data_IF_674368718631
#
_entry.id   IF_674368718631
#
_cell.length_a   1.000
_cell.length_b   1.000
_cell.length_c   1.000
_cell.angle_alpha   90.00
_cell.angle_beta   90.00
_cell.angle_gamma   90.00
#
_symmetry.space_group_name_H-M   'P 1'
#
loop_
_entity.id
_entity.type
_entity.pdbx_description
1 polymer ?
#
# COMPACT_ATOMS: atom_id res chain seq x y z
N UNK A 1 -14.16 -7.96 -18.59
CA UNK A 1 -13.73 -9.04 -17.73
C UNK A 1 -12.85 -8.13 -16.64
N UNK A 2 -13.35 -7.46 -15.93
CA UNK A 2 -12.26 -6.57 -15.21
C UNK A 2 -11.71 -7.96 -13.82
N UNK A 3 -11.05 -8.86 -14.16
CA UNK A 3 -9.55 -9.51 -13.85
C UNK A 3 -8.89 -8.66 -12.41
N UNK A 4 -9.42 -8.67 -10.89
CA UNK A 4 -8.68 -8.93 -10.37
C UNK A 4 -7.36 -9.68 -9.93
N UNK A 5 -6.85 -8.84 -10.51
CA UNK A 5 -5.09 -9.99 -10.53
C UNK A 5 -4.60 -9.45 -8.71
N UNK A 6 -4.33 -10.63 -8.58
CA UNK A 6 -3.41 -10.73 -6.93
C UNK A 6 -1.92 -10.18 -7.49
N UNK A 7 -1.12 -9.07 -6.90
CA UNK A 7 -0.16 -9.31 -7.37
C UNK A 7 0.62 -8.59 -5.89
N UNK A 8 1.97 -9.25 -5.59
CA UNK A 8 3.24 -8.91 -4.70
C UNK A 8 3.80 -7.34 -4.88
N UNK A 9 3.60 -6.70 -3.70
CA UNK A 9 4.02 -5.29 -3.96
C UNK A 9 5.05 -5.32 -2.74
N UNK A 10 6.71 -5.24 -3.16
CA UNK A 10 7.14 -4.90 -1.68
C UNK A 10 7.83 -3.56 -1.17
N UNK A 11 8.03 -3.35 -0.77
CA UNK A 11 8.44 -1.48 -0.05
C UNK A 11 8.62 -1.59 1.05
N UNK A 12 8.59 -0.15 1.68
CA UNK A 12 8.50 0.51 2.92
C UNK A 12 7.09 0.73 3.34
N UNK A 13 6.50 0.66 4.68
CA UNK A 13 5.52 1.36 4.99
C UNK A 13 5.81 3.06 5.35
N UNK A 14 5.07 3.99 4.81
CA UNK A 14 5.03 5.50 5.59
C UNK A 14 3.52 5.92 5.49
N UNK A 15 3.96 7.08 6.72
CA UNK A 15 2.74 7.95 6.70
C UNK A 15 2.83 9.32 6.01
N UNK A 16 2.03 9.49 5.46
CA UNK A 16 1.82 10.77 4.36
C UNK A 16 0.75 11.65 5.62
N UNK A 17 1.31 12.57 5.88
CA UNK A 17 0.55 13.55 6.67
C UNK A 17 -0.33 14.93 5.48
N UNK A 18 -0.98 14.08 4.99
CA UNK A 18 -1.96 14.51 3.48
C UNK A 18 -3.35 14.81 4.00
N UNK A 19 -4.43 15.35 4.21
CA UNK A 19 -5.41 15.90 4.18
C UNK A 19 -6.12 15.03 5.81
N UNK A 20 -5.46 14.30 6.93
CA UNK A 20 -5.82 13.84 7.66
C UNK A 20 -5.29 12.29 8.13
N UNK A 21 -4.20 12.37 7.13
CA UNK A 21 -3.45 11.02 7.09
C UNK A 21 -3.70 9.78 6.05
N UNK A 22 -2.58 9.55 5.33
CA UNK A 22 -2.79 8.06 4.44
C UNK A 22 -1.07 7.62 4.24
N UNK A 23 -1.48 5.98 5.05
CA UNK A 23 -0.35 4.92 4.92
C UNK A 23 -0.55 4.76 3.54
N UNK A 24 0.82 4.54 3.20
CA UNK A 24 1.40 3.87 1.85
C UNK A 24 2.40 3.30 1.98
N UNK A 25 2.51 2.38 0.82
CA UNK A 25 3.40 1.08 0.37
C UNK A 25 4.43 2.16 -0.41
N UNK A 26 5.38 2.44 -0.24
CA UNK A 26 6.70 3.07 -0.77
C UNK A 26 7.56 2.02 -1.60
N UNK A 27 7.27 1.84 -2.97
CA UNK A 27 8.52 1.06 -3.36
C UNK A 27 10.30 1.45 -3.50
N UNK A 28 10.91 0.82 -3.53
CA UNK A 28 12.10 0.73 -4.13
C UNK A 28 12.40 2.12 -5.22
N UNK A 29 11.49 2.16 -6.32
CA UNK A 29 11.32 2.91 -7.15
C UNK A 29 10.74 4.39 -6.87
N UNK A 30 10.24 4.82 -5.94
CA UNK A 30 9.89 6.01 -5.36
C UNK A 30 8.07 5.39 -5.89
N UNK A 31 7.53 4.47 -6.56
CA UNK A 31 5.95 4.66 -6.45
C UNK A 31 5.48 4.58 -5.47
N UNK A 32 4.09 5.20 -4.89
CA UNK A 32 3.28 5.24 -4.04
C UNK A 32 2.25 4.41 -3.93
N UNK A 33 1.87 3.35 -3.25
CA UNK A 33 0.82 3.04 -3.30
C UNK A 33 -0.65 3.37 -1.92
N UNK A 34 -1.43 3.71 -1.59
CA UNK A 34 -2.39 4.08 -0.92
C UNK A 34 -2.72 2.62 -0.27
N UNK A 35 -2.59 2.35 1.37
CA UNK A 35 -3.29 0.98 1.59
C UNK A 35 -4.76 1.42 1.98
N UNK A 36 -5.50 0.14 1.25
CA UNK A 36 -6.76 -0.21 1.39
C UNK A 36 -6.81 -1.02 2.08
N UNK A 37 -8.03 -1.05 3.47
CA UNK A 37 -7.99 -2.58 4.49
C UNK A 37 -6.64 -2.85 5.13
N UNK A 38 -5.70 -2.17 5.34
CA UNK A 38 -4.52 -2.85 5.86
C UNK A 38 -4.91 -2.71 7.50
N UNK A 39 -4.68 -3.83 8.04
CA UNK A 39 -4.52 -4.43 9.32
C UNK A 39 -3.53 -3.87 10.27
N UNK A 40 -4.02 -2.96 11.63
CA UNK A 40 -3.53 -2.70 12.15
C UNK A 40 -2.16 -2.35 12.29
N UNK A 41 -1.57 -3.62 11.86
CA UNK A 41 0.02 -4.34 12.05
C UNK A 41 0.75 -4.01 11.36
N UNK A 42 0.05 -3.62 10.03
CA UNK A 42 1.16 -2.66 8.96
C UNK A 42 1.58 -1.66 8.69
N UNK A 43 0.26 -0.81 9.73
CA UNK A 43 0.49 0.25 9.89
C UNK A 43 1.34 1.31 10.70
N UNK A 44 2.96 0.78 10.38
CA UNK A 44 3.86 0.79 11.32
C UNK A 44 4.69 2.03 10.41
N UNK A 45 5.56 2.96 10.55
CA UNK A 45 6.62 3.70 9.95
C UNK A 45 7.78 3.39 9.97
N UNK A 46 8.34 3.19 8.67
CA UNK A 46 9.41 2.05 8.05
C UNK A 46 9.24 0.63 8.45
N UNK A 47 8.66 0.29 8.33
CA UNK A 47 8.39 -1.11 8.63
C UNK A 47 8.21 -1.97 6.97
N UNK A 48 9.41 -2.09 6.49
CA UNK A 48 9.62 -3.43 4.78
C UNK A 48 8.63 -4.69 5.07
N UNK A 49 7.98 -4.52 4.05
CA UNK A 49 6.97 -5.65 3.35
C UNK A 49 7.00 -6.10 2.39
N UNK A 50 6.45 -6.93 2.60
CA UNK A 50 5.94 -7.44 1.07
C UNK A 50 4.34 -7.98 1.21
N UNK A 51 3.26 -7.19 0.90
CA UNK A 51 1.74 -7.36 0.87
C UNK A 51 1.33 -8.31 -1.17
N UNK A 52 0.52 -8.71 -0.42
CA UNK A 52 -0.56 -9.57 -1.22
C UNK A 52 -1.33 -8.52 -1.50
N UNK A 53 -1.61 -8.00 -2.85
CA UNK A 53 -2.67 -7.32 -2.89
C UNK A 53 -3.43 -7.08 -4.52
N UNK A 54 -4.31 -6.45 -4.55
CA UNK A 54 -4.84 -5.68 -5.67
C UNK A 54 -4.88 -4.27 -6.13
N UNK A 55 -4.19 -4.08 -7.26
CA UNK A 55 -4.54 -2.34 -7.41
C UNK A 55 -5.94 -2.24 -8.05
N UNK A 56 -6.46 -1.42 -7.11
CA UNK A 56 -7.72 -0.70 -6.87
C UNK A 56 -7.86 0.29 -8.52
N UNK A 57 -7.89 -0.15 -9.69
CA UNK A 57 -7.55 1.40 -10.80
C UNK A 57 -8.83 2.14 -10.85
N UNK A 58 -9.91 1.75 -10.62
CA UNK A 58 -10.57 2.50 -10.55
C UNK A 58 -11.13 3.31 -9.36
N UNK A 59 -10.41 3.66 -8.50
CA UNK A 59 -10.37 4.32 -7.33
C UNK A 59 -9.32 4.87 -7.45
N UNK A 60 -9.66 6.39 -7.64
CA UNK A 60 -8.72 7.59 -7.33
C UNK A 60 -8.58 8.06 -5.93
N UNK A 61 -7.33 7.73 -5.22
CA UNK A 61 -7.10 8.89 -3.88
C UNK A 61 -7.86 10.05 -4.29
N UNK A 62 -8.55 10.42 -3.19
CA UNK A 62 -8.67 12.35 -2.84
C UNK A 62 -6.99 12.91 -2.77
N UNK A 63 -6.11 12.35 -2.51
CA UNK A 63 -5.13 12.80 -2.04
C UNK A 63 -3.91 12.59 -3.06
N UNK A 64 -4.63 12.39 -4.47
CA UNK A 64 -3.54 12.05 -5.48
C UNK A 64 -2.27 11.86 -5.21
N UNK A 65 -1.85 10.88 -4.50
CA UNK A 65 -1.01 10.49 -4.04
C UNK A 65 -0.53 9.15 -4.44
N UNK A 66 -1.29 8.32 -5.10
CA UNK A 66 -1.10 7.14 -6.26
C UNK A 66 -2.55 6.36 -6.43
N UNK A 67 -2.10 5.15 -6.84
CA UNK A 67 -3.48 3.76 -7.15
C UNK A 67 -3.47 3.68 -5.76
N UNK A 68 -4.72 2.72 -5.23
CA UNK A 68 -4.90 2.17 -4.34
C UNK A 68 -4.71 0.53 -4.53
N UNK A 69 -4.15 0.05 -3.53
CA UNK A 69 -4.07 -1.45 -3.07
C UNK A 69 -4.31 -1.36 -1.86
N UNK A 70 -5.57 -2.60 -2.44
CA UNK A 70 -6.17 -3.65 -1.39
C UNK A 70 -5.58 -4.50 -1.09
N UNK A 71 -4.91 -4.59 0.04
CA UNK A 71 -4.53 -5.52 1.06
C UNK A 71 -5.27 -7.07 1.47
N UNK A 72 -4.38 -7.36 1.00
CA UNK A 72 -5.04 -9.21 1.06
C UNK A 72 -4.51 -9.69 2.49
N UNK A 73 -3.07 -10.00 1.76
CA UNK A 73 -2.02 -10.18 2.84
C UNK A 73 -0.71 -9.63 3.21
N UNK A 74 0.28 -9.54 4.01
CA UNK A 74 1.57 -8.97 4.17
C UNK A 74 2.17 -10.24 4.50
N UNK A 75 3.24 -10.09 4.94
CA UNK A 75 4.49 -10.67 5.51
C UNK A 75 5.43 -9.48 5.30
N UNK A 76 6.51 -9.44 6.62
CA UNK A 76 7.06 -8.35 7.37
C UNK A 76 8.70 -9.08 6.90
N UNK A 77 9.57 -8.07 6.49
CA UNK A 77 11.19 -8.82 5.52
C UNK A 77 11.55 -8.51 7.69
N UNK A 78 11.67 -9.87 8.18
CA UNK A 78 13.01 -9.82 9.40
C UNK A 78 13.83 -9.19 8.87
N UNK A 79 15.50 -8.92 9.79
CA UNK A 79 16.46 -9.17 9.56
C UNK A 79 16.70 -9.98 9.37
#
# INVERSE_FOLDING_TARGET
>A
MSTSVTEAFTGTIEFLDLEGGVWVLTTDQGQHYALFRAPQELLIEGLGVTIQGSLKSDMMTAAQVGEVLEVQSFTTQTP
#
